data_IF_325894490133
#
_entry.id   IF_325894490133
#
_cell.length_a   1.000
_cell.length_b   1.000
_cell.length_c   1.000
_cell.angle_alpha   90.00
_cell.angle_beta   90.00
_cell.angle_gamma   90.00
#
_symmetry.space_group_name_H-M   'P 1'
#
loop_
_entity.id
_entity.type
_entity.pdbx_description
1 polymer ?
#
# COMPACT_ATOMS: atom_id res chain seq x y z
N UNK A 1 3.55 13.58 0.89
CA UNK A 1 2.98 14.65 1.75
C UNK A 1 4.50 15.04 1.99
N UNK A 2 5.22 16.11 1.82
CA UNK A 2 6.66 17.03 2.67
C UNK A 2 6.18 17.44 3.94
N UNK A 3 6.61 17.06 5.32
CA UNK A 3 6.76 17.60 6.43
C UNK A 3 7.23 19.20 6.16
N UNK A 4 5.98 19.82 6.77
CA UNK A 4 6.81 21.34 6.47
C UNK A 4 7.45 21.92 7.27
N UNK A 5 8.55 22.20 7.10
CA UNK A 5 10.27 22.75 8.32
C UNK A 5 9.60 24.08 7.78
N UNK A 6 8.63 24.49 8.90
CA UNK A 6 8.84 26.12 9.04
C UNK A 6 9.75 25.94 10.69
N UNK A 7 11.20 26.80 10.38
CA UNK A 7 11.89 27.11 11.98
C UNK A 7 12.41 26.05 12.55
N UNK A 8 12.65 25.13 11.88
CA UNK A 8 13.66 24.28 12.37
C UNK A 8 12.33 22.74 13.73
N UNK A 9 11.22 23.26 13.91
CA UNK A 9 10.42 22.30 14.35
C UNK A 9 9.72 21.67 13.29
N UNK A 10 10.29 19.96 13.66
CA UNK A 10 8.53 19.23 12.95
C UNK A 10 7.48 19.32 13.68
N UNK A 11 6.65 19.98 12.79
CA UNK A 11 5.34 19.55 12.90
C UNK A 11 4.99 18.00 13.76
N UNK A 12 4.63 18.41 14.49
CA UNK A 12 3.13 16.86 14.92
C UNK A 12 3.01 15.94 14.29
N UNK A 13 2.87 14.38 14.52
CA UNK A 13 2.57 13.22 13.49
C UNK A 13 1.36 13.90 13.38
N UNK A 14 -0.14 14.65 14.18
CA UNK A 14 -1.40 15.02 14.24
C UNK A 14 -1.65 15.88 12.34
N UNK A 15 -0.34 16.33 12.33
CA UNK A 15 -0.50 17.34 10.89
C UNK A 15 -0.42 15.99 9.51
N UNK A 16 -0.35 14.69 9.67
CA UNK A 16 0.04 13.55 8.47
C UNK A 16 -1.21 13.13 8.64
N UNK A 17 -2.14 13.16 9.70
CA UNK A 17 -3.46 12.72 9.41
C UNK A 17 -4.50 12.83 8.39
N UNK A 18 -3.86 13.92 7.15
CA UNK A 18 -5.01 15.03 6.82
C UNK A 18 -5.18 14.28 5.55
N UNK A 19 -4.89 13.44 4.84
CA UNK A 19 -5.42 12.51 3.44
C UNK A 19 -6.79 11.69 3.89
N UNK A 20 -7.54 11.92 3.14
CA UNK A 20 -9.01 10.94 2.93
C UNK A 20 -8.84 10.41 1.63
N UNK A 21 -9.82 9.24 2.03
CA UNK A 21 -10.26 8.96 0.54
C UNK A 21 -11.39 9.33 -0.15
N UNK A 22 -11.21 10.57 0.49
CA UNK A 22 -11.81 11.86 -1.00
C UNK A 22 -10.87 12.06 -1.52
N UNK A 23 -9.37 12.56 -1.31
CA UNK A 23 -8.52 12.56 -1.76
C UNK A 23 -8.36 11.71 -3.04
N UNK A 24 -8.24 10.66 -2.81
CA UNK A 24 -7.93 9.23 -3.41
C UNK A 24 -9.07 9.36 -4.55
N UNK A 25 -9.97 9.52 -4.42
CA UNK A 25 -11.22 9.76 -5.36
C UNK A 25 -11.27 10.42 -6.37
N UNK A 26 -11.21 12.03 -6.02
CA UNK A 26 -10.66 13.18 -6.74
C UNK A 26 -9.73 12.66 -7.41
N UNK A 27 -8.71 11.89 -7.26
CA UNK A 27 -7.41 12.11 -8.05
C UNK A 27 -7.79 11.29 -9.33
N UNK A 28 -8.02 10.00 -8.87
CA UNK A 28 -8.71 9.20 -9.75
C UNK A 28 -9.89 9.86 -10.99
N UNK A 29 -10.79 10.94 -10.05
CA UNK A 29 -11.76 11.02 -11.44
C UNK A 29 -11.12 12.23 -12.03
N UNK A 30 -10.60 13.03 -11.19
CA UNK A 30 -10.03 14.36 -11.99
C UNK A 30 -8.63 14.20 -12.84
N UNK A 31 -7.86 13.63 -12.40
CA UNK A 31 -6.32 13.79 -13.12
C UNK A 31 -6.83 12.67 -15.09
N UNK A 32 -5.94 13.80 -15.38
CA UNK A 32 -5.55 13.09 -16.90
C UNK A 32 -4.65 12.82 -17.04
N UNK A 33 -3.03 12.93 -16.61
CA UNK A 33 -1.81 12.72 -16.80
C UNK A 33 -1.36 11.68 -15.54
N UNK A 34 -2.33 11.17 -14.90
CA UNK A 34 -2.39 9.60 -13.93
C UNK A 34 -2.37 8.57 -14.70
N UNK A 35 -1.69 7.79 -14.87
CA UNK A 35 -1.90 5.71 -15.21
C UNK A 35 -2.60 5.47 -14.24
N UNK A 36 -2.32 5.39 -12.67
CA UNK A 36 -2.63 4.53 -11.54
C UNK A 36 -2.46 5.55 -10.05
N UNK A 37 -3.50 4.81 -9.52
CA UNK A 37 -3.96 5.08 -7.86
C UNK A 37 -3.82 4.21 -6.99
N UNK A 38 -3.29 4.43 -5.91
CA UNK A 38 -3.65 3.42 -4.90
C UNK A 38 -3.27 4.10 -3.85
N UNK A 39 -4.04 4.06 -2.64
CA UNK A 39 -4.44 4.53 -1.52
C UNK A 39 -3.15 3.60 -0.59
N UNK A 40 -3.05 3.91 0.54
CA UNK A 40 -1.62 3.40 1.02
C UNK A 40 -1.78 3.95 2.55
N UNK A 41 -1.93 2.14 3.06
CA UNK A 41 -1.76 2.14 4.70
C UNK A 41 -0.58 1.17 5.18
N UNK A 42 -0.29 0.93 6.10
CA UNK A 42 0.21 0.27 6.47
C UNK A 42 0.98 -0.34 8.23
N UNK A 43 0.98 -1.46 8.05
CA UNK A 43 1.81 -2.02 9.81
C UNK A 43 2.44 -2.84 9.98
N UNK A 44 3.63 -2.56 10.37
CA UNK A 44 4.87 -3.73 10.61
C UNK A 44 4.41 -4.76 12.03
N UNK A 45 5.01 -5.99 11.84
CA UNK A 45 4.55 -7.17 12.60
C UNK A 45 4.95 -8.28 12.58
N UNK A 46 4.60 -9.50 13.02
CA UNK A 46 4.86 -10.44 12.84
C UNK A 46 3.90 -10.98 11.55
N UNK A 47 4.10 -11.70 10.81
CA UNK A 47 3.34 -12.96 10.13
C UNK A 47 3.26 -14.59 10.60
N UNK A 48 2.24 -15.29 11.33
CA UNK A 48 2.52 -16.29 11.47
C UNK A 48 1.55 -17.58 10.69
N UNK A 49 2.55 -18.34 10.62
CA UNK A 49 1.82 -19.64 10.05
C UNK A 49 2.55 -20.70 10.70
N UNK A 50 1.95 -21.81 11.60
CA UNK A 50 1.63 -22.63 12.29
C UNK A 50 3.10 -21.95 12.65
N UNK A 51 4.42 -23.07 13.35
CA UNK A 51 5.42 -22.70 14.14
C UNK A 51 6.54 -21.74 13.82
N UNK A 52 6.37 -20.86 12.55
CA UNK A 52 6.77 -20.41 11.76
C UNK A 52 6.16 -19.02 11.69
N UNK A 53 6.98 -17.89 11.85
CA UNK A 53 6.84 -16.52 11.99
C UNK A 53 7.65 -15.55 11.21
N UNK A 54 7.80 -14.41 10.49
CA UNK A 54 8.38 -13.75 9.37
C UNK A 54 8.35 -12.49 10.44
N UNK A 55 8.96 -11.39 10.75
CA UNK A 55 8.81 -10.13 10.87
C UNK A 55 8.65 -9.36 9.60
N UNK A 56 7.71 -8.65 8.96
CA UNK A 56 7.71 -8.19 7.84
C UNK A 56 6.46 -6.79 7.79
N UNK A 57 6.26 -6.20 6.77
CA UNK A 57 4.84 -5.33 7.00
C UNK A 57 3.93 -5.30 5.84
N UNK A 58 2.91 -5.06 6.14
CA UNK A 58 1.39 -5.66 5.37
C UNK A 58 1.21 -4.01 4.82
N UNK A 59 1.15 -3.85 3.66
CA UNK A 59 0.82 -2.56 3.41
C UNK A 59 -0.93 -3.26 2.49
N UNK A 60 -1.72 -2.23 2.75
CA UNK A 60 -3.10 -1.92 2.87
C UNK A 60 -2.94 -1.11 1.12
N UNK A 61 -3.30 -1.80 0.37
CA UNK A 61 -3.37 -1.17 -0.63
C UNK A 61 -4.53 -1.00 -2.19
N UNK A 62 -4.65 -0.45 -2.73
CA UNK A 62 -5.22 -1.07 -4.42
C UNK A 62 -4.74 -1.99 -5.22
N UNK A 63 -5.22 -2.85 -5.88
CA UNK A 63 -4.68 -3.43 -7.20
C UNK A 63 -3.48 -2.65 -8.11
N UNK A 64 -4.48 -1.49 -8.53
CA UNK A 64 -3.06 -0.58 -9.45
C UNK A 64 -1.90 -0.55 -8.67
N UNK A 65 -1.50 -0.92 -7.27
CA UNK A 65 -0.26 -0.64 -6.54
C UNK A 65 0.63 -1.52 -7.70
N UNK A 66 0.25 -2.49 -8.22
CA UNK A 66 1.07 -3.81 -8.57
C UNK A 66 1.90 -3.00 -10.25
N UNK A 67 0.74 -2.47 -10.93
CA UNK A 67 1.41 -1.60 -11.78
C UNK A 67 2.79 -0.27 -11.16
N UNK A 68 1.85 0.62 -10.60
CA UNK A 68 2.64 1.70 -9.84
C UNK A 68 4.50 1.30 -9.30
N UNK A 69 4.39 -0.08 -8.71
CA UNK A 69 5.23 -0.48 -8.32
C UNK A 69 6.47 -1.66 -8.82
N UNK A 70 5.81 -2.17 -9.73
CA UNK A 70 5.78 -3.46 -10.97
C UNK A 70 6.06 -4.70 -9.94
N UNK A 71 5.56 -5.01 -9.35
CA UNK A 71 5.06 -6.13 -9.12
C UNK A 71 4.51 -6.96 -9.84
N UNK A 72 4.84 -8.18 -10.29
CA UNK A 72 3.60 -9.20 -11.10
C UNK A 72 3.08 -10.48 -10.00
N UNK A 73 1.80 -11.12 -10.14
CA UNK A 73 1.76 -11.95 -9.25
C UNK A 73 2.10 -13.37 -9.64
N UNK A 74 2.78 -14.44 -9.52
CA UNK A 74 3.40 -15.23 -10.08
C UNK A 74 2.63 -16.83 -10.10
N UNK A 75 1.83 -16.86 -8.76
CA UNK A 75 1.16 -17.98 -8.37
C UNK A 75 -0.31 -16.97 -7.49
N UNK A 76 -1.43 -18.18 -7.93
CA UNK A 76 -2.53 -17.61 -7.51
C UNK A 76 -3.10 -16.19 -8.21
N UNK A 77 -4.03 -15.14 -7.64
CA UNK A 77 -4.47 -14.34 -7.98
C UNK A 77 -4.18 -12.79 -7.09
N UNK A 78 -4.55 -11.48 -7.64
CA UNK A 78 -4.56 -10.65 -6.80
C UNK A 78 -6.12 -10.38 -6.05
N UNK A 79 -5.98 -9.53 -5.25
CA UNK A 79 -6.99 -9.55 -4.73
C UNK A 79 -8.25 -8.33 -5.64
N UNK A 80 -9.23 -8.47 -5.36
CA UNK A 80 -10.12 -7.41 -6.12
C UNK A 80 -10.47 -6.59 -5.21
N UNK A 81 -11.37 -5.63 -5.73
CA UNK A 81 -12.05 -4.38 -5.86
C UNK A 81 -13.07 -4.85 -4.86
N UNK A 82 -14.06 -5.98 -4.99
CA UNK A 82 -15.07 -6.45 -4.29
C UNK A 82 -14.41 -6.93 -2.62
N UNK A 83 -13.19 -7.34 -2.51
CA UNK A 83 -12.83 -7.59 -1.30
C UNK A 83 -11.77 -6.23 -0.39
N UNK A 84 -11.72 -5.36 -1.17
CA UNK A 84 -11.78 -4.02 -0.60
C UNK A 84 -12.90 -3.31 -0.38
N UNK A 85 -14.10 -3.95 -0.93
CA UNK A 85 -15.66 -3.19 -0.72
C UNK A 85 -15.87 -3.77 0.54
N UNK A 86 -15.66 -4.98 0.37
CA UNK A 86 -16.20 -5.97 1.73
C UNK A 86 -15.02 -5.81 2.56
N UNK A 87 -14.25 -5.55 2.59
CA UNK A 87 -12.31 -5.41 3.90
C UNK A 87 -12.68 -6.70 4.05
N UNK A 88 -12.10 -7.53 2.97
CA UNK A 88 -11.74 -8.91 3.23
C UNK A 88 -10.64 -9.76 3.44
N UNK A 89 -10.35 -10.84 4.54
CA UNK A 89 -9.58 -10.87 5.13
C UNK A 89 -8.11 -11.87 4.10
N UNK A 90 -8.36 -11.28 3.20
CA UNK A 90 -7.19 -11.76 1.93
C UNK A 90 -5.55 -11.19 1.63
N UNK A 91 -5.03 -11.80 1.33
CA UNK A 91 -3.91 -11.25 0.82
C UNK A 91 -2.65 -11.64 0.27
N UNK A 92 -1.85 -10.80 -0.55
CA UNK A 92 -0.29 -11.65 -1.57
C UNK A 92 0.26 -11.19 -1.28
N UNK A 93 1.34 -12.25 -0.98
CA UNK A 93 2.98 -12.31 -0.06
C UNK A 93 3.58 -12.25 -1.27
N UNK A 94 5.05 -12.20 -0.37
CA UNK A 94 6.11 -11.38 -1.25
C UNK A 94 7.14 -12.83 -0.90
N UNK A 95 8.22 -13.23 -1.71
CA UNK A 95 9.28 -14.12 -2.10
C UNK A 95 9.56 -14.61 -0.10
N UNK A 96 10.05 -13.45 0.27
CA UNK A 96 11.22 -13.53 1.17
C UNK A 96 10.02 -14.03 2.55
N UNK A 97 8.72 -13.73 2.52
CA UNK A 97 7.56 -13.75 3.21
C UNK A 97 7.12 -15.54 3.37
N UNK A 98 7.09 -15.81 2.18
CA UNK A 98 6.90 -17.04 1.49
C UNK A 98 7.74 -18.07 2.33
N UNK A 99 9.55 -17.97 1.91
CA UNK A 99 10.76 -18.41 2.66
C UNK A 99 11.04 -18.73 3.71
N UNK A 100 10.05 -17.76 4.69
CA UNK A 100 10.39 -17.49 6.04
C UNK A 100 8.71 -18.36 6.87
N UNK A 101 7.71 -18.75 6.18
CA UNK A 101 6.24 -19.33 6.47
C UNK A 101 6.36 -20.85 5.91
N UNK A 102 6.70 -21.15 4.99
CA UNK A 102 6.53 -22.13 4.31
C UNK A 102 8.31 -22.76 3.93
N UNK A 103 8.87 -22.75 4.65
CA UNK A 103 9.93 -23.36 4.94
C UNK A 103 10.38 -24.71 3.93
N UNK A 104 9.21 -25.29 3.98
CA UNK A 104 9.25 -26.96 3.54
C UNK A 104 9.05 -26.91 2.21
N UNK A 105 8.71 -25.61 1.11
CA UNK A 105 8.08 -25.70 -0.47
C UNK A 105 6.80 -26.20 -0.57
N UNK A 106 6.38 -25.95 0.89
CA UNK A 106 4.42 -26.12 0.34
C UNK A 106 3.74 -24.72 0.08
N UNK A 107 3.00 -25.16 -1.05
CA UNK A 107 1.88 -24.23 -1.70
C UNK A 107 1.18 -23.08 -0.89
N UNK A 108 1.88 -21.60 -1.05
CA UNK A 108 0.66 -20.77 0.13
C UNK A 108 0.00 -20.51 -0.09
N UNK A 109 -0.63 -20.79 -1.46
CA UNK A 109 -1.87 -20.03 -1.65
C UNK A 109 -3.24 -21.04 -1.58
N UNK A 110 -3.99 -20.60 -0.79
CA UNK A 110 -5.12 -20.76 -0.09
C UNK A 110 -5.29 -21.21 1.43
N UNK A 111 -3.47 -20.96 1.85
CA UNK A 111 -3.42 -20.94 3.32
C UNK A 111 -3.42 -19.57 4.19
N UNK A 112 -4.32 -20.08 5.46
CA UNK A 112 -4.51 -18.61 6.44
C UNK A 112 -3.38 -18.83 7.63
N UNK A 113 -2.60 -17.65 7.06
CA UNK A 113 -1.73 -16.95 7.89
C UNK A 113 -2.30 -15.58 8.81
N UNK A 114 -1.54 -15.18 10.29
CA UNK A 114 -1.79 -14.49 11.02
C UNK A 114 -0.80 -13.59 11.21
N UNK A 115 -1.53 -12.11 11.32
CA UNK A 115 -0.73 -10.94 11.48
C UNK A 115 -1.70 -9.71 12.27
N UNK A 116 -1.06 -9.03 13.38
CA UNK A 116 -1.37 -8.86 14.57
C UNK A 116 -3.00 -9.76 15.17
N UNK A 117 -2.74 -10.44 15.08
CA UNK A 117 -4.09 -11.67 15.70
C UNK A 117 -5.27 -11.65 14.90
N UNK A 118 -5.20 -11.28 13.69
CA UNK A 118 -6.71 -11.83 12.69
C UNK A 118 -5.62 -12.22 11.54
N UNK A 119 -6.68 -12.80 11.06
CA UNK A 119 -6.41 -14.27 10.19
C UNK A 119 -6.34 -13.58 8.40
N UNK A 120 -5.35 -13.82 7.80
CA UNK A 120 -5.44 -13.82 6.19
C UNK A 120 -5.16 -14.81 5.30
N UNK A 121 -6.18 -14.80 4.17
CA UNK A 121 -6.17 -15.82 3.00
C UNK A 121 -5.60 -15.32 2.57
N UNK A 122 -4.48 -16.73 1.87
CA UNK A 122 -3.37 -15.71 0.87
C UNK A 122 -3.90 -16.19 -0.30
N UNK A 123 -4.32 -15.41 -1.22
CA UNK A 123 -5.09 -15.86 -2.27
C UNK A 123 -3.73 -15.74 -3.87
N UNK A 124 -2.09 -15.09 -3.25
CA UNK A 124 -1.64 -14.89 -4.72
C UNK A 124 -0.17 -14.75 -4.23
N UNK A 125 0.95 -15.35 -4.82
CA UNK A 125 1.94 -15.19 -4.40
C UNK A 125 2.85 -14.02 -5.03
N UNK A 126 3.65 -13.44 -5.00
CA UNK A 126 4.24 -12.03 -5.84
C UNK A 126 5.79 -12.30 -6.51
N UNK A 127 5.95 -12.41 -8.16
CA UNK A 127 7.13 -13.09 -8.53
C UNK A 127 8.15 -12.00 -7.81
N UNK A 128 9.52 -12.76 -7.52
CA UNK A 128 10.66 -12.31 -6.84
C UNK A 128 11.40 -11.06 -7.67
N UNK A 129 11.59 -9.56 -6.77
CA UNK A 129 12.21 -8.45 -7.19
C UNK A 129 13.13 -8.70 -6.54
N UNK A 130 13.92 -9.47 -5.68
CA UNK A 130 15.45 -8.73 -5.04
C UNK A 130 15.65 -8.15 -4.52
N UNK A 131 16.52 -7.38 -3.96
CA UNK A 131 16.76 -6.25 -3.48
C UNK A 131 16.89 -5.21 -4.52
N UNK A 132 16.25 -4.01 -4.03
CA UNK A 132 16.76 -2.57 -4.79
C UNK A 132 18.52 -1.89 -4.57
N UNK A 133 18.14 -1.13 -5.47
CA UNK A 133 19.63 -0.03 -5.52
C UNK A 133 19.95 0.53 -3.81
N UNK A 134 18.94 0.21 -2.90
CA UNK A 134 19.35 1.10 -1.81
C UNK A 134 19.52 -0.78 -0.78
N UNK A 135 19.85 -1.19 -1.35
CA UNK A 135 20.09 -2.42 -0.38
C UNK A 135 18.67 -2.98 0.65
N UNK A 136 17.80 -3.04 0.11
CA UNK A 136 16.19 -2.77 0.56
C UNK A 136 15.47 -3.90 -0.29
N UNK A 137 15.23 -5.57 0.87
CA UNK A 137 14.50 -6.60 -0.04
C UNK A 137 13.17 -6.11 -0.32
N UNK A 138 12.50 -5.88 -1.50
CA UNK A 138 11.62 -6.09 -2.01
C UNK A 138 10.37 -7.06 -1.86
N UNK A 139 11.26 -7.74 -1.60
CA UNK A 139 10.11 -9.16 -1.60
C UNK A 139 9.54 -9.71 -0.23
N UNK A 140 9.90 -8.64 0.31
CA UNK A 140 9.24 -9.09 2.55
C UNK A 140 8.42 -8.07 2.42
N UNK A 141 7.53 -8.53 2.04
CA UNK A 141 6.13 -7.78 2.13
C UNK A 141 4.72 -8.60 2.30
N UNK A 142 3.56 -8.22 2.61
CA UNK A 142 2.53 -8.44 2.56
C UNK A 142 1.46 -7.50 1.94
N UNK A 143 1.13 -7.68 0.91
CA UNK A 143 0.14 -6.84 0.28
C UNK A 143 -1.64 -7.61 0.71
N UNK A 144 -2.34 -6.29 1.00
CA UNK A 144 -3.82 -6.71 1.61
C UNK A 144 -4.30 -5.47 1.02
N UNK A 145 -5.78 -5.52 1.12
CA UNK A 145 -7.11 -4.46 1.18
C UNK A 145 -6.58 -3.38 1.69
N UNK A 146 -6.95 -1.98 1.63
CA UNK A 146 -6.60 -0.64 2.19
C UNK A 146 -7.76 -0.68 3.20
N UNK A 147 -9.04 -1.75 3.20
CA UNK A 147 -9.91 -1.08 3.77
C UNK A 147 -9.66 -1.94 4.95
N UNK A 148 -9.28 -3.05 4.71
CA UNK A 148 -8.64 -4.00 6.11
C UNK A 148 -7.69 -3.43 6.88
N UNK A 149 -7.37 -3.03 6.52
CA UNK A 149 -6.09 -2.57 6.91
C UNK A 149 -6.40 -1.55 7.78
N UNK A 150 -6.82 -0.75 7.08
CA UNK A 150 -7.41 0.63 7.56
C UNK A 150 -8.34 0.17 8.84
N UNK A 151 -9.77 -0.35 8.73
CA UNK A 151 -10.28 -0.84 10.08
C UNK A 151 -10.19 -2.00 10.25
N UNK A 152 -9.29 -3.02 10.71
CA UNK A 152 -9.72 -4.56 11.36
C UNK A 152 -7.91 -4.18 11.81
N UNK A 153 -6.82 -3.62 11.55
CA UNK A 153 -5.76 -3.54 12.01
C UNK A 153 -5.36 -2.01 12.38
N UNK A 154 -5.44 -0.86 12.43
CA UNK A 154 -5.10 0.39 12.62
C UNK A 154 -6.26 0.98 13.02
N UNK A 155 -7.51 0.66 12.67
CA UNK A 155 -8.48 1.47 13.08
C UNK A 155 -8.33 2.74 12.72
N UNK A 156 -8.29 3.33 11.83
CA UNK A 156 -8.41 4.80 11.39
C UNK A 156 -9.06 5.09 10.56
N UNK A 157 -9.35 6.47 10.18
CA UNK A 157 -10.15 6.86 8.84
C UNK A 157 -9.85 7.75 7.90
N UNK A 158 -8.43 7.84 8.29
CA UNK A 158 -7.32 8.82 7.25
C UNK A 158 -6.14 7.23 6.32
N UNK A 159 -5.60 7.60 5.22
CA UNK A 159 -4.66 7.52 4.69
C UNK A 159 -3.45 7.82 5.22
N UNK A 160 -2.80 7.23 5.19
CA UNK A 160 -0.87 7.09 5.28
C UNK A 160 -0.10 7.87 4.18
N UNK A 161 -1.11 7.50 2.76
CA UNK A 161 -0.41 8.12 1.51
C UNK A 161 -0.96 7.92 0.79
N UNK A 162 -0.96 8.14 -0.66
CA UNK A 162 -1.41 8.10 -1.91
C UNK A 162 -0.35 7.80 -2.29
N UNK A 163 0.02 6.34 -3.69
CA UNK A 163 0.33 6.77 -4.48
C UNK A 163 0.59 6.24 -5.86
N UNK A 164 0.77 7.17 -6.92
CA UNK A 164 0.57 7.74 -8.01
C UNK A 164 1.51 7.36 -9.05
N UNK A 165 1.62 6.59 -10.35
CA UNK A 165 2.18 6.71 -11.54
C UNK A 165 1.53 7.72 -12.81
N UNK A 166 2.79 8.34 -13.14
CA UNK A 166 2.09 9.24 -14.48
C UNK A 166 1.97 8.25 -15.94
N UNK A 167 1.24 8.88 -16.49
CA UNK A 167 0.87 8.43 -17.31
C UNK A 167 1.72 7.73 -18.76
N UNK A 168 3.04 8.97 -18.61
CA UNK A 168 3.90 8.71 -18.96
C UNK A 168 5.16 9.48 -18.20
N UNK A 169 6.96 8.81 -18.14
CA UNK A 169 7.37 9.87 -17.77
C UNK A 169 7.27 11.37 -18.01
N UNK A 170 7.35 11.89 -19.06
CA UNK A 170 7.38 12.59 -19.32
C UNK A 170 5.70 13.84 -19.30
N UNK A 171 5.21 13.38 -18.60
CA UNK A 171 4.10 14.07 -18.40
C UNK A 171 4.15 14.13 -16.57
N UNK A 172 5.10 13.67 -16.08
CA UNK A 172 5.35 13.35 -14.16
C UNK A 172 5.26 14.93 -13.73
N UNK A 173 5.58 16.65 -14.42
CA UNK A 173 5.23 17.73 -13.72
C UNK A 173 3.95 17.92 -13.98
N UNK A 174 3.25 17.72 -15.11
CA UNK A 174 1.86 17.84 -15.44
C UNK A 174 1.12 16.72 -14.00
N UNK A 175 1.08 15.45 -13.86
CA UNK A 175 0.69 14.64 -13.29
C UNK A 175 1.08 15.56 -11.82
N UNK A 176 2.11 15.96 -10.97
CA UNK A 176 2.33 16.12 -9.98
C UNK A 176 1.34 17.58 -9.58
N UNK A 177 1.08 18.37 -11.10
CA UNK A 177 0.52 19.92 -10.89
C UNK A 177 -0.66 19.37 -10.34
N UNK A 178 -1.53 18.59 -11.44
CA UNK A 178 -2.90 17.83 -11.08
C UNK A 178 -3.21 17.47 -9.91
N UNK A 179 -2.23 16.72 -9.32
CA UNK A 179 -2.36 16.57 -7.66
C UNK A 179 -2.65 17.24 -6.75
N UNK A 180 -1.66 18.31 -7.30
CA UNK A 180 -1.46 19.28 -5.86
C UNK A 180 -2.28 20.39 -6.27
N UNK A 181 -2.90 20.45 -6.69
CA UNK A 181 -4.23 21.71 -7.50
C UNK A 181 -5.40 20.75 -6.48
N UNK A 182 -5.82 19.35 -6.54
CA UNK A 182 -6.67 18.52 -5.97
C UNK A 182 -6.12 18.91 -4.17
N UNK A 183 -4.94 18.87 -3.83
CA UNK A 183 -4.89 18.34 -2.74
C UNK A 183 -5.08 20.00 -1.91
N UNK A 184 -4.86 20.89 -2.63
CA UNK A 184 -4.79 22.17 -2.44
C UNK A 184 -6.05 22.69 -2.24
N UNK A 185 -6.74 21.97 -2.91
CA UNK A 185 -8.62 22.38 -2.91
C UNK A 185 -9.32 21.89 -1.74
N UNK A 186 -8.76 20.78 -1.99
CA UNK A 186 -9.27 19.65 -1.00
C UNK A 186 -9.22 20.05 0.65
N UNK A 187 -7.60 20.58 1.18
CA UNK A 187 -7.32 20.92 2.13
C UNK A 187 -6.94 22.56 2.75
N UNK A 188 -8.25 23.22 1.75
CA UNK A 188 -7.87 24.72 1.53
C UNK A 188 -6.49 24.97 1.63
N UNK A 189 -5.32 24.70 1.00
CA UNK A 189 -4.08 25.14 0.96
C UNK A 189 -3.96 26.41 0.55
N UNK A 190 -3.07 27.05 0.65
CA UNK A 190 -2.35 28.28 -0.37
C UNK A 190 -1.39 27.53 -1.07
N UNK A 191 -1.17 27.80 -2.39
CA UNK A 191 -0.40 28.12 -3.53
C UNK A 191 0.99 28.04 -2.99
N UNK A 192 2.06 28.59 -1.99
CA UNK A 192 2.86 28.38 -1.03
C UNK A 192 3.25 27.75 -0.37
N UNK A 193 1.96 26.51 0.05
CA UNK A 193 1.32 25.50 0.76
C UNK A 193 2.25 24.16 0.28
#
# INVERSE_FOLDING_TARGET
PGADVRGGVRQDASAMETLKLQDYEDIVDETRFVSAVSPSVNSSGQAIYGANNAPTTVYGISPDYLEIRRYKVEDGDMFTEQDIQTAAKVCVVGKTVVDNLFPDGSNPVGKVIRFQKLPFRIVGVLESKGYNSMGMDQDDLILAPYTTIQKKVLAITHLQGITCSALKEEYTDQAIDEISEILRRNHKLKESD
#
